data_IF_149324496628
#
_entry.id   IF_149324496628
#
_cell.length_a   1.000
_cell.length_b   1.000
_cell.length_c   1.000
_cell.angle_alpha   90.00
_cell.angle_beta   90.00
_cell.angle_gamma   90.00
#
_symmetry.space_group_name_H-M   'P 1'
#
loop_
_entity.id
_entity.type
_entity.pdbx_description
1 polymer ?
#
# COMPACT_ATOMS: atom_id res chain seq x y z
N UNK A 1 10.58 -43.35 16.22
CA UNK A 1 9.46 -42.68 17.31
C UNK A 1 9.56 -42.85 18.51
N UNK A 2 10.09 -41.76 19.06
CA UNK A 2 10.53 -41.65 20.50
C UNK A 2 9.28 -40.33 20.79
N UNK A 3 8.42 -40.76 21.62
CA UNK A 3 7.65 -40.01 21.94
C UNK A 3 8.24 -39.54 23.89
N UNK A 4 8.17 -37.73 23.74
CA UNK A 4 8.60 -37.23 24.89
C UNK A 4 7.75 -36.38 25.39
N UNK A 5 6.56 -36.82 25.88
CA UNK A 5 5.58 -35.99 26.78
C UNK A 5 6.36 -36.04 27.88
N UNK A 6 6.12 -34.74 28.16
CA UNK A 6 5.88 -34.07 29.84
C UNK A 6 7.19 -32.56 29.76
N UNK A 7 6.54 -31.52 29.72
CA UNK A 7 7.37 -30.56 30.74
C UNK A 7 6.16 -29.95 31.43
N UNK A 8 5.42 -30.28 32.80
CA UNK A 8 5.11 -29.08 33.51
C UNK A 8 5.53 -28.45 33.96
N UNK A 9 5.14 -26.89 33.89
CA UNK A 9 5.00 -26.26 35.44
C UNK A 9 6.58 -25.23 35.51
N UNK A 10 5.96 -24.09 35.39
CA UNK A 10 6.23 -22.93 36.12
C UNK A 10 4.78 -21.89 36.31
N UNK A 11 4.44 -21.20 37.22
CA UNK A 11 3.75 -20.47 37.55
C UNK A 11 4.45 -18.68 37.63
N UNK A 12 3.94 -18.18 36.92
CA UNK A 12 4.18 -16.74 37.50
C UNK A 12 3.41 -15.45 37.72
N UNK A 13 2.55 -15.45 39.13
CA UNK A 13 1.73 -14.21 39.16
C UNK A 13 2.30 -12.83 39.52
N UNK A 14 2.23 -11.78 38.52
CA UNK A 14 1.97 -10.15 38.46
C UNK A 14 1.08 -10.06 38.78
N UNK A 15 0.64 -9.79 40.03
CA UNK A 15 0.04 -8.70 40.41
C UNK A 15 0.69 -7.27 40.17
N UNK A 16 -0.43 -6.14 38.91
CA UNK A 16 0.30 -4.59 39.60
C UNK A 16 -1.16 -3.62 39.57
N UNK A 17 -1.22 -3.03 40.93
CA UNK A 17 -2.08 -2.35 41.54
C UNK A 17 -1.58 -0.97 40.57
N UNK A 18 -3.00 -0.54 40.01
CA UNK A 18 -2.76 0.73 39.27
C UNK A 18 -3.59 1.70 40.05
N UNK A 19 -3.51 2.68 40.86
CA UNK A 19 -4.14 3.58 41.86
C UNK A 19 -4.96 4.95 41.25
N UNK A 20 -5.73 5.07 42.09
CA UNK A 20 -6.85 5.93 41.72
C UNK A 20 -6.63 7.47 42.09
N UNK A 21 -7.20 7.84 40.70
CA UNK A 21 -6.93 9.16 40.39
C UNK A 21 -8.48 10.36 40.73
N UNK A 22 -8.83 11.02 42.26
CA UNK A 22 -9.55 11.70 42.32
C UNK A 22 -9.60 12.84 42.69
N UNK A 23 -9.44 14.25 42.08
CA UNK A 23 -9.43 15.44 42.76
C UNK A 23 -9.88 16.42 41.58
N UNK A 24 -11.34 16.69 41.51
CA UNK A 24 -11.82 17.92 41.57
C UNK A 24 -11.74 19.33 42.23
N UNK A 25 -11.47 20.41 41.34
CA UNK A 25 -11.74 21.38 41.68
C UNK A 25 -11.75 23.08 41.30
N UNK A 26 -12.63 23.07 41.09
CA UNK A 26 -13.26 24.92 41.07
C UNK A 26 -13.04 25.65 39.47
N UNK A 27 -14.06 25.89 39.03
CA UNK A 27 -14.38 27.76 38.65
C UNK A 27 -13.82 28.82 38.28
N UNK A 28 -13.48 29.43 37.59
CA UNK A 28 -13.71 30.98 37.82
C UNK A 28 -14.56 31.23 36.19
N UNK A 29 -15.28 31.66 36.45
CA UNK A 29 -16.29 32.27 35.57
C UNK A 29 -15.59 34.05 35.06
N UNK A 30 -15.62 34.25 33.93
CA UNK A 30 -14.95 35.96 33.24
C UNK A 30 -15.61 36.14 32.43
N UNK A 31 -16.82 36.57 32.00
CA UNK A 31 -17.01 37.75 30.97
C UNK A 31 -17.97 38.84 31.88
N UNK A 32 -17.47 39.94 30.81
CA UNK A 32 -18.18 40.87 30.02
C UNK A 32 -17.53 41.39 28.95
N UNK A 33 -17.80 42.45 28.09
CA UNK A 33 -18.45 42.98 27.25
C UNK A 33 -18.90 42.69 25.63
N UNK A 34 -20.00 43.45 24.95
CA UNK A 34 -19.87 43.20 23.34
C UNK A 34 -19.92 44.47 23.03
N UNK A 35 -19.15 44.10 22.04
CA UNK A 35 -18.69 45.24 20.66
C UNK A 35 -19.45 45.23 19.63
N UNK A 36 -20.46 45.92 19.35
CA UNK A 36 -21.59 46.22 18.25
C UNK A 36 -20.26 47.21 17.35
N UNK A 37 -19.91 46.03 16.42
CA UNK A 37 -19.21 47.25 15.48
C UNK A 37 -20.17 46.44 14.02
N UNK A 38 -20.54 47.33 13.38
CA UNK A 38 -21.33 47.26 12.09
C UNK A 38 -20.56 46.73 10.99
N UNK A 39 -21.62 46.18 10.42
CA UNK A 39 -21.27 45.32 9.08
C UNK A 39 -21.31 45.97 7.61
N UNK A 40 -20.55 47.09 7.32
CA UNK A 40 -20.85 47.52 5.71
C UNK A 40 -20.71 46.23 5.03
N UNK A 41 -22.38 45.94 4.20
CA UNK A 41 -22.40 45.60 2.85
C UNK A 41 -21.06 46.17 1.89
N UNK A 42 -20.36 44.84 1.84
CA UNK A 42 -20.03 45.46 0.38
C UNK A 42 -19.99 43.99 -0.47
N UNK A 43 -20.79 43.85 -1.17
CA UNK A 43 -20.41 42.86 -2.49
C UNK A 43 -19.62 43.12 -3.67
N UNK A 44 -18.39 42.57 -3.34
CA UNK A 44 -17.35 41.77 -4.03
C UNK A 44 -17.28 40.48 -4.33
N UNK A 45 -17.83 39.51 -5.00
CA UNK A 45 -17.51 38.28 -5.30
C UNK A 45 -15.97 38.18 -5.74
N UNK A 46 -15.15 38.35 -4.84
CA UNK A 46 -13.79 37.60 -4.91
C UNK A 46 -13.68 36.33 -5.11
N UNK A 47 -13.79 36.03 -6.78
CA UNK A 47 -13.51 34.12 -6.89
C UNK A 47 -12.21 33.91 -5.98
N UNK A 48 -11.93 32.75 -5.15
CA UNK A 48 -11.11 32.14 -4.82
C UNK A 48 -9.63 32.19 -5.37
N UNK A 49 -8.52 32.70 -5.23
CA UNK A 49 -7.63 32.36 -5.88
C UNK A 49 -7.15 30.87 -5.83
N UNK A 50 -6.87 30.43 -6.69
CA UNK A 50 -6.26 29.03 -7.11
C UNK A 50 -5.41 28.65 -5.83
N UNK A 51 -6.31 27.28 -5.18
CA UNK A 51 -4.92 27.26 -4.02
C UNK A 51 -3.40 26.94 -4.71
N UNK A 52 -2.75 26.79 -4.32
CA UNK A 52 -1.33 26.06 -4.43
C UNK A 52 -1.19 25.40 -4.55
N UNK A 53 -1.09 24.56 -5.74
CA UNK A 53 -1.10 23.27 -6.66
C UNK A 53 0.38 23.01 -5.62
N UNK A 54 0.04 22.01 -4.76
CA UNK A 54 1.25 21.17 -4.36
C UNK A 54 2.10 20.03 -5.05
N UNK A 55 3.25 20.30 -5.77
CA UNK A 55 4.38 19.72 -6.33
C UNK A 55 4.48 18.47 -5.91
N UNK A 56 4.25 17.02 -6.13
CA UNK A 56 4.54 15.78 -5.83
C UNK A 56 6.40 16.19 -6.02
N UNK A 57 6.97 15.12 -5.43
CA UNK A 57 8.70 15.14 -5.60
C UNK A 57 8.66 14.18 -6.53
N UNK A 58 10.09 14.55 -7.56
CA UNK A 58 9.94 13.59 -8.64
C UNK A 58 9.97 11.84 -8.83
N UNK A 59 9.41 11.22 -9.68
CA UNK A 59 9.59 9.94 -9.28
C UNK A 59 10.89 9.14 -9.81
N UNK A 60 11.29 8.28 -9.27
CA UNK A 60 12.51 8.07 -9.92
C UNK A 60 12.62 6.82 -11.07
N UNK A 61 14.25 7.16 -11.78
CA UNK A 61 13.82 6.73 -13.33
C UNK A 61 14.26 5.26 -13.45
N UNK A 62 13.38 4.46 -14.10
CA UNK A 62 13.68 3.36 -14.46
C UNK A 62 14.34 3.32 -16.10
N UNK A 63 15.50 2.52 -15.76
CA UNK A 63 16.51 2.46 -17.21
C UNK A 63 15.24 2.29 -18.18
N UNK A 64 16.13 2.29 -19.60
CA UNK A 64 15.72 1.95 -21.17
C UNK A 64 15.86 0.44 -21.50
N UNK A 65 14.11 -0.05 -21.43
CA UNK A 65 14.35 -1.41 -22.08
C UNK A 65 13.89 -2.25 -20.15
N UNK A 66 13.60 -1.87 -19.76
CA UNK A 66 13.30 -2.54 -18.17
C UNK A 66 12.11 -2.92 -18.30
N UNK A 67 11.86 -4.28 -18.10
CA UNK A 67 10.25 -4.60 -18.14
C UNK A 67 10.49 -5.61 -16.97
N UNK A 68 8.45 -5.66 -16.14
CA UNK A 68 8.06 -6.23 -15.77
C UNK A 68 7.35 -7.31 -16.29
N UNK A 69 7.06 -8.71 -15.88
CA UNK A 69 6.72 -9.82 -17.05
C UNK A 69 5.69 -10.92 -16.16
N UNK A 70 4.96 -11.88 -16.68
CA UNK A 70 4.41 -13.35 -15.61
C UNK A 70 5.29 -13.45 -16.42
N UNK A 71 6.22 -14.79 -15.96
CA UNK A 71 6.63 -15.85 -15.78
C UNK A 71 6.05 -16.96 -15.79
N UNK A 72 5.14 -17.50 -15.29
CA UNK A 72 4.15 -17.92 -15.16
C UNK A 72 2.72 -17.37 -14.46
N UNK A 73 1.19 -17.18 -14.41
CA UNK A 73 0.84 -18.27 -15.97
C UNK A 73 0.78 -17.30 -16.92
N UNK A 74 0.96 -17.99 -18.39
CA UNK A 74 0.48 -16.91 -18.98
C UNK A 74 -1.11 -16.50 -19.36
N UNK A 75 -1.35 -15.32 -20.27
CA UNK A 75 -2.31 -15.07 -20.75
C UNK A 75 -3.04 -16.09 -21.21
N UNK A 76 -4.75 -16.31 -20.84
CA UNK A 76 -5.70 -17.25 -20.99
C UNK A 76 -5.61 -18.24 -20.42
N UNK A 77 -4.40 -18.70 -19.45
CA UNK A 77 -4.25 -20.30 -18.45
C UNK A 77 -5.82 -19.81 -17.89
N UNK A 78 -6.32 -21.62 -17.98
CA UNK A 78 -6.93 -22.05 -17.44
C UNK A 78 -6.28 -22.85 -16.08
N UNK A 79 -6.47 -22.44 -14.56
CA UNK A 79 -5.97 -22.77 -13.30
C UNK A 79 -7.17 -23.38 -12.29
N UNK A 80 -6.38 -24.15 -11.56
CA UNK A 80 -7.16 -24.36 -10.30
C UNK A 80 -6.42 -24.03 -8.87
N UNK A 81 -7.33 -23.25 -8.33
CA UNK A 81 -6.80 -22.46 -6.83
C UNK A 81 -6.81 -23.68 -5.63
N UNK A 82 -5.40 -23.31 -5.28
CA UNK A 82 -4.46 -21.87 -5.43
C UNK A 82 -3.46 -22.27 -6.59
N UNK A 83 -2.62 -21.38 -6.95
CA UNK A 83 -2.22 -21.52 -7.92
C UNK A 83 -0.48 -20.54 -7.96
N UNK A 84 0.72 -20.62 -8.35
CA UNK A 84 1.87 -19.81 -7.99
C UNK A 84 1.97 -19.04 -10.04
N UNK A 85 2.13 -17.61 -8.89
CA UNK A 85 1.93 -16.86 -9.97
C UNK A 85 3.91 -16.53 -9.64
N UNK A 86 4.56 -16.41 -10.73
CA UNK A 86 5.95 -16.43 -10.73
C UNK A 86 6.30 -14.82 -11.50
N UNK A 87 6.91 -14.12 -10.83
CA UNK A 87 7.43 -12.88 -11.30
C UNK A 87 8.53 -12.63 -12.22
N UNK A 88 8.66 -11.75 -13.19
CA UNK A 88 10.17 -11.25 -14.01
C UNK A 88 10.09 -10.40 -13.59
N UNK A 89 12.07 -9.90 -13.84
CA UNK A 89 12.49 -8.46 -13.92
C UNK A 89 13.23 -8.39 -14.56
N UNK A 90 14.23 -7.46 -15.42
CA UNK A 90 14.70 -6.92 -16.52
C UNK A 90 15.41 -5.81 -16.47
N UNK A 91 16.58 -5.44 -16.18
CA UNK A 91 16.86 -3.61 -16.29
C UNK A 91 16.96 -3.15 -15.14
N UNK A 92 16.71 -3.82 -13.93
CA UNK A 92 16.29 -3.46 -12.95
C UNK A 92 16.58 -4.23 -11.44
N UNK A 93 16.61 -3.72 -10.54
CA UNK A 93 16.82 -4.47 -9.24
C UNK A 93 15.93 -5.26 -8.33
N UNK A 94 15.95 -5.61 -7.82
CA UNK A 94 15.04 -5.78 -6.10
C UNK A 94 15.29 -5.73 -4.93
N UNK A 95 14.96 -4.59 -4.36
CA UNK A 95 15.11 -4.68 -2.87
C UNK A 95 14.05 -4.59 -2.00
N UNK A 96 13.77 -4.65 -0.99
CA UNK A 96 12.96 -4.76 0.12
C UNK A 96 12.31 -3.30 0.23
N UNK A 97 11.05 -3.05 0.66
CA UNK A 97 10.33 -1.97 0.41
C UNK A 97 11.14 -0.89 1.75
N UNK A 98 10.87 0.60 1.15
CA UNK A 98 12.08 1.19 2.18
C UNK A 98 13.93 1.10 2.54
N UNK A 99 14.23 0.28 1.30
CA UNK A 99 15.42 0.51 1.08
C UNK A 99 16.13 1.21 -0.59
N UNK A 100 17.07 1.56 0.16
CA UNK A 100 17.29 3.12 -1.43
C UNK A 100 18.41 2.15 -2.12
N UNK A 101 17.65 2.19 -3.26
CA UNK A 101 19.07 1.25 -4.33
C UNK A 101 18.77 2.23 -5.68
N UNK A 102 19.55 2.21 -6.76
CA UNK A 102 19.75 2.94 -8.35
C UNK A 102 18.71 1.69 -8.48
N UNK A 103 17.65 2.24 -9.70
CA UNK A 103 17.00 1.50 -10.27
C UNK A 103 16.67 0.35 -9.86
N UNK A 104 16.20 0.23 -8.90
CA UNK A 104 15.57 -1.00 -7.91
C UNK A 104 13.70 -0.70 -7.10
N UNK A 105 13.51 -1.65 -7.26
CA UNK A 105 12.06 -1.53 -6.50
C UNK A 105 11.63 -2.89 -6.14
N UNK A 106 10.25 -2.71 -6.10
CA UNK A 106 9.66 -4.14 -5.41
C UNK A 106 8.69 -4.47 -6.05
N UNK A 107 7.78 -5.40 -6.46
CA UNK A 107 7.12 -6.07 -6.94
C UNK A 107 5.58 -5.86 -6.31
N UNK A 108 4.28 -5.48 -6.96
CA UNK A 108 3.08 -5.07 -6.91
C UNK A 108 2.52 -6.25 -7.92
N UNK A 109 1.10 -6.91 -7.24
CA UNK A 109 0.60 -7.59 -8.36
C UNK A 109 -1.24 -6.82 -8.21
N UNK A 110 -1.61 -6.61 -9.50
CA UNK A 110 -2.79 -5.76 -9.50
C UNK A 110 -3.92 -6.94 -9.87
N UNK A 111 -5.19 -7.31 -9.55
CA UNK A 111 -6.10 -8.16 -9.15
C UNK A 111 -7.38 -7.56 -9.97
N UNK A 112 -7.85 -7.96 -11.06
CA UNK A 112 -9.08 -7.34 -11.47
C UNK A 112 -9.34 -5.68 -10.83
N UNK A 113 -8.06 -4.72 -11.59
CA UNK A 113 -8.23 -3.25 -11.15
C UNK A 113 -7.25 -2.72 -12.00
N UNK A 114 -7.79 -1.57 -12.62
CA UNK A 114 -7.25 -0.27 -13.19
C UNK A 114 -5.59 -0.11 -12.48
N UNK A 115 -4.89 0.25 -13.39
CA UNK A 115 -3.38 1.08 -12.76
C UNK A 115 -3.76 1.85 -11.83
N UNK A 116 -3.37 2.03 -10.65
CA UNK A 116 -3.62 3.32 -9.64
C UNK A 116 -2.54 4.63 -10.35
N UNK A 117 -2.56 5.56 -9.47
CA UNK A 117 -2.04 7.03 -10.11
C UNK A 117 -0.80 6.40 -9.57
N UNK A 118 0.13 7.14 -10.95
CA UNK A 118 1.49 6.88 -10.78
C UNK A 118 2.62 7.57 -9.83
N UNK A 119 2.14 8.94 -9.76
CA UNK A 119 2.64 9.78 -8.73
C UNK A 119 2.33 9.31 -7.50
N UNK A 120 1.72 8.39 -6.58
CA UNK A 120 1.54 8.41 -5.48
C UNK A 120 2.21 7.17 -4.90
N UNK A 121 1.97 6.49 -3.50
CA UNK A 121 2.54 5.29 -3.37
C UNK A 121 0.85 4.56 -3.58
N UNK A 122 1.66 3.41 -4.04
CA UNK A 122 0.64 1.88 -4.09
C UNK A 122 -0.09 1.33 -3.04
N UNK A 123 -1.64 1.72 -2.82
CA UNK A 123 -2.36 1.70 -1.67
C UNK A 123 -2.25 -0.29 -1.53
N UNK A 124 -1.78 -0.80 -0.36
CA UNK A 124 -2.04 -2.50 -0.49
C UNK A 124 -3.37 -2.64 -0.02
N UNK A 125 -4.19 -3.38 -0.48
CA UNK A 125 -5.72 -3.79 -0.38
C UNK A 125 -5.81 -5.06 -0.70
N UNK A 126 -6.61 -5.72 -1.11
CA UNK A 126 -6.66 -7.20 -1.85
C UNK A 126 -6.64 -7.45 -3.17
N UNK A 127 -7.15 -6.22 -4.07
CA UNK A 127 -6.88 -5.92 -5.14
C UNK A 127 -5.22 -5.32 -5.73
N UNK A 128 -4.68 -5.13 -4.84
CA UNK A 128 -3.14 -4.52 -4.90
C UNK A 128 -2.09 -5.36 -4.17
N UNK A 129 -1.87 -6.35 -4.20
CA UNK A 129 -1.06 -7.34 -3.41
C UNK A 129 0.52 -6.36 -3.47
N UNK A 130 0.59 -6.74 -2.47
CA UNK A 130 2.40 -6.24 -1.89
C UNK A 130 3.32 -7.05 -2.17
N UNK A 131 4.38 -7.12 -2.38
CA UNK A 131 5.37 -7.69 -2.27
C UNK A 131 6.84 -7.03 -2.14
N UNK A 132 6.87 -6.42 -1.28
CA UNK A 132 8.02 -5.34 -0.90
C UNK A 132 9.24 -5.89 0.25
N UNK A 133 9.27 -7.48 -0.03
CA UNK A 133 10.72 -8.37 0.71
C UNK A 133 11.38 -8.49 -0.83
N UNK A 134 11.12 -7.74 -1.61
CA UNK A 134 11.54 -8.36 -3.48
C UNK A 134 11.19 -10.35 -3.45
N UNK A 135 10.32 -10.34 -3.41
CA UNK A 135 9.79 -11.66 -3.53
C UNK A 135 9.01 -11.42 -5.37
N UNK A 136 9.27 -13.00 -5.88
CA UNK A 136 9.58 -13.36 -7.44
C UNK A 136 8.56 -14.29 -7.30
N UNK A 137 7.79 -14.86 -6.41
CA UNK A 137 6.67 -15.10 -6.51
C UNK A 137 5.54 -15.41 -5.59
N UNK A 138 4.77 -15.65 -5.60
CA UNK A 138 3.22 -16.10 -4.56
C UNK A 138 2.42 -17.19 -5.39
N UNK A 139 1.74 -17.98 -4.08
CA UNK A 139 0.67 -18.98 -4.36
C UNK A 139 -0.47 -18.13 -3.86
N UNK A 140 -1.13 -17.87 -4.78
CA UNK A 140 -2.14 -17.40 -5.27
C UNK A 140 -3.65 -18.26 -5.37
N UNK A 141 -4.51 -17.63 -4.36
CA UNK A 141 -5.74 -17.95 -4.12
C UNK A 141 -7.12 -16.88 -4.96
N UNK A 142 -7.66 -17.27 -5.77
CA UNK A 142 -8.87 -16.64 -6.63
C UNK A 142 -9.99 -17.42 -6.51
N UNK A 143 -11.22 -16.84 -6.48
CA UNK A 143 -12.62 -17.43 -6.32
C UNK A 143 -12.71 -18.06 -7.76
N UNK A 144 -13.50 -19.02 -8.26
CA UNK A 144 -13.43 -19.51 -9.77
C UNK A 144 -14.39 -18.25 -10.69
N UNK A 145 -13.57 -18.39 -11.74
CA UNK A 145 -14.12 -17.34 -12.88
C UNK A 145 -13.12 -16.72 -13.86
N UNK A 146 -13.25 -15.44 -14.34
CA UNK A 146 -11.99 -14.62 -15.28
C UNK A 146 -11.54 -13.80 -14.14
N UNK A 147 -10.38 -13.60 -14.55
CA UNK A 147 -9.82 -12.74 -13.57
C UNK A 147 -8.53 -11.67 -14.97
N UNK A 148 -8.55 -10.72 -14.42
CA UNK A 148 -7.37 -9.85 -14.92
C UNK A 148 -6.31 -9.49 -13.77
N UNK A 149 -4.83 -10.08 -13.73
CA UNK A 149 -3.62 -9.84 -13.42
C UNK A 149 -3.08 -9.01 -14.00
N UNK A 150 -2.17 -8.02 -13.19
CA UNK A 150 -0.51 -7.23 -13.65
C UNK A 150 0.08 -6.65 -12.96
N UNK A 151 1.62 -6.87 -13.31
CA UNK A 151 2.60 -6.56 -12.18
C UNK A 151 2.93 -5.13 -12.63
N UNK A 152 3.49 -4.36 -11.48
CA UNK A 152 3.66 -3.37 -11.66
C UNK A 152 4.95 -3.01 -10.49
N UNK A 153 5.84 -2.23 -10.56
CA UNK A 153 6.84 -2.14 -9.96
C UNK A 153 6.93 -1.06 -9.11
N UNK A 154 6.97 -0.39 -7.68
CA UNK A 154 7.22 0.20 -7.17
C UNK A 154 8.69 0.57 -6.67
N UNK A 155 8.83 1.35 -6.16
CA UNK A 155 10.46 2.22 -5.70
C UNK A 155 10.39 1.83 -4.24
N UNK A 156 11.14 1.86 -3.40
CA UNK A 156 11.15 2.22 -2.29
C UNK A 156 10.19 3.07 -1.51
N UNK A 157 9.60 3.83 -2.04
CA UNK A 157 8.51 4.59 -1.11
C UNK A 157 6.70 3.92 -1.74
N UNK A 158 7.10 2.73 -2.37
CA UNK A 158 5.60 2.08 -2.93
C UNK A 158 5.49 3.33 -4.78
N UNK A 159 6.16 4.12 -4.92
CA UNK A 159 5.86 4.94 -6.19
C UNK A 159 6.05 4.44 -7.23
N UNK A 160 5.25 4.56 -8.72
CA UNK A 160 6.05 3.40 -9.61
C UNK A 160 6.74 4.50 -10.29
N UNK A 161 7.91 4.23 -10.90
CA UNK A 161 9.03 4.86 -11.72
C UNK A 161 8.58 5.76 -12.86
N UNK A 162 9.45 6.48 -13.15
CA UNK A 162 9.26 7.03 -14.77
C UNK A 162 10.52 6.63 -15.71
N UNK A 163 10.22 5.67 -16.94
CA UNK A 163 9.06 5.78 -17.05
C UNK A 163 8.31 4.32 -16.13
N UNK A 164 6.90 3.83 -16.08
CA UNK A 164 6.50 3.49 -15.37
C UNK A 164 7.43 1.63 -16.05
N UNK A 165 7.34 0.26 -14.82
CA UNK A 165 7.89 -0.54 -15.09
C UNK A 165 6.18 -1.88 -14.69
N UNK A 166 6.01 -1.93 -16.14
CA UNK A 166 4.70 -3.00 -15.50
C UNK A 166 4.24 -3.78 -16.56
N UNK A 167 4.02 -4.68 -16.47
CA UNK A 167 3.66 -6.07 -17.55
C UNK A 167 2.20 -5.62 -18.54
N UNK A 168 2.44 -6.46 -19.53
CA UNK A 168 1.21 -6.53 -20.07
C UNK A 168 -0.14 -6.87 -18.92
N UNK A 169 -1.58 -6.49 -19.07
CA UNK A 169 -2.53 -7.22 -18.45
C UNK A 169 -2.70 -8.69 -18.70
N UNK A 170 -2.58 -9.76 -18.21
CA UNK A 170 -2.87 -11.03 -18.33
C UNK A 170 -4.33 -11.53 -18.02
N UNK A 171 -5.05 -12.47 -18.83
CA UNK A 171 -6.23 -12.97 -18.40
C UNK A 171 -6.17 -14.48 -18.02
N UNK A 172 -6.41 -15.05 -16.63
CA UNK A 172 -6.47 -16.26 -15.91
C UNK A 172 -7.86 -16.42 -15.70
N UNK A 173 -8.51 -17.98 -16.51
CA UNK A 173 -9.50 -18.64 -16.06
C UNK A 173 -9.16 -19.21 -14.76
N UNK A 174 -10.00 -19.47 -13.55
CA UNK A 174 -9.69 -20.22 -12.20
C UNK A 174 -11.14 -21.07 -12.06
N UNK A 175 -10.82 -22.12 -12.12
CA UNK A 175 -12.27 -23.39 -12.28
C UNK A 175 -12.52 -23.71 -10.66
N UNK A 176 -13.39 -24.82 -10.39
CA UNK A 176 -13.68 -25.71 -9.35
C UNK A 176 -12.51 -26.30 -9.60
#
# INVERSE_FOLDING_TARGET
MIDLSKASALSINRTTLATLLAAALLCSCGSPEPQDEAVPDADAASAPAPAPEVALPPRKPSPEGARVWFVSPGDGAALTSPFTVEFGLEGMGLLPAGEIGEHTGHHHLLVNTPLPRMDLPIITDDAHMHFGLAQTSVELSLEPGTHTLQLLLGDDLHIPHEPPVMSDVITVEVTD
#
